data_IF_926466687437
#
_entry.id   IF_926466687437
#
_cell.length_a   1.000
_cell.length_b   1.000
_cell.length_c   1.000
_cell.angle_alpha   90.00
_cell.angle_beta   90.00
_cell.angle_gamma   90.00
#
_symmetry.space_group_name_H-M   'P 1'
#
loop_
_entity.id
_entity.type
_entity.pdbx_description
1 polymer ?
#
# COMPACT_ATOMS: atom_id res chain seq x y z
N UNK A 1 -5.69 8.26 -9.60
CA UNK A 1 -4.74 7.21 -10.11
C UNK A 1 -3.53 8.07 -9.66
N UNK A 2 -2.71 7.19 -8.67
CA UNK A 2 -1.32 7.00 -7.85
C UNK A 2 -0.57 6.06 -8.71
N UNK A 3 0.57 6.54 -9.44
CA UNK A 3 1.69 5.77 -9.89
C UNK A 3 2.67 5.78 -8.38
N UNK A 4 2.42 4.22 -8.26
CA UNK A 4 4.02 3.29 -7.44
C UNK A 4 5.51 3.20 -8.14
N UNK A 5 6.67 4.03 -7.45
CA UNK A 5 7.75 3.88 -7.99
C UNK A 5 8.64 3.21 -6.73
N UNK A 6 8.30 1.89 -6.47
CA UNK A 6 9.18 1.15 -5.65
C UNK A 6 10.07 2.14 -5.05
N UNK A 7 10.42 1.62 -3.76
CA UNK A 7 10.90 2.10 -2.48
C UNK A 7 10.94 3.36 -2.70
N UNK A 8 10.46 4.30 -3.71
CA UNK A 8 10.67 5.82 -4.04
C UNK A 8 9.19 6.50 -3.50
N UNK A 9 8.22 6.62 -4.14
CA UNK A 9 7.30 6.85 -3.87
C UNK A 9 5.69 6.33 -4.25
N UNK A 10 4.22 6.42 -4.13
CA UNK A 10 3.27 6.43 -4.31
C UNK A 10 2.72 7.45 -4.75
N UNK A 11 2.14 8.00 -5.69
CA UNK A 11 1.90 8.98 -6.65
C UNK A 11 2.95 10.32 -6.25
N UNK A 12 2.14 11.07 -5.64
CA UNK A 12 3.20 12.76 -4.89
C UNK A 12 4.00 12.31 -3.92
N UNK A 13 3.41 11.47 -3.08
CA UNK A 13 4.14 11.24 -1.72
C UNK A 13 5.53 10.60 -1.75
N UNK A 14 6.44 11.03 -0.98
CA UNK A 14 7.83 10.24 -1.43
C UNK A 14 8.02 9.51 -0.33
N UNK A 15 8.85 8.32 0.28
CA UNK A 15 9.16 7.88 1.06
C UNK A 15 10.96 8.75 1.46
N UNK A 16 10.72 8.50 3.41
CA UNK A 16 11.95 9.01 3.67
C UNK A 16 11.72 10.61 3.65
N UNK A 17 10.57 11.02 3.62
CA UNK A 17 10.30 12.66 3.27
C UNK A 17 9.18 12.63 4.94
N UNK A 18 9.08 13.88 5.35
CA UNK A 18 8.50 14.39 6.18
C UNK A 18 6.79 14.60 5.41
N UNK A 19 5.82 14.03 6.01
CA UNK A 19 4.50 14.31 5.45
C UNK A 19 4.04 15.85 5.59
N UNK A 20 4.96 17.15 6.99
CA UNK A 20 4.58 17.87 6.87
C UNK A 20 4.62 18.65 5.38
N UNK A 21 5.23 17.94 4.23
CA UNK A 21 5.77 18.85 3.29
C UNK A 21 4.41 19.18 2.13
N UNK A 22 3.26 18.02 2.48
CA UNK A 22 2.17 18.18 1.75
C UNK A 22 0.92 18.00 2.21
N UNK A 23 0.81 18.53 3.78
CA UNK A 23 -0.22 18.74 4.79
C UNK A 23 -1.08 20.32 4.42
N UNK A 24 -0.16 20.92 3.76
CA UNK A 24 -0.41 22.36 3.32
C UNK A 24 -1.19 22.42 2.04
N UNK A 25 -1.04 21.17 1.45
CA UNK A 25 -1.44 21.11 -0.23
C UNK A 25 -2.39 20.16 -0.20
N UNK A 26 -2.59 19.32 0.27
CA UNK A 26 -3.24 18.23 0.29
C UNK A 26 -4.46 17.88 1.48
N UNK A 27 -5.34 18.07 1.82
CA UNK A 27 -6.63 17.89 2.53
C UNK A 27 -6.51 16.68 2.89
N UNK A 28 -5.72 16.00 3.85
CA UNK A 28 -5.87 14.53 4.88
C UNK A 28 -6.42 14.70 6.13
N UNK A 29 -6.96 13.50 6.25
CA UNK A 29 -7.55 13.05 7.68
C UNK A 29 -6.36 12.73 8.82
N UNK A 30 -5.74 12.85 10.22
CA UNK A 30 -5.39 12.64 10.56
C UNK A 30 -5.62 11.84 11.58
N UNK A 31 -5.17 10.41 11.69
CA UNK A 31 -5.87 9.14 12.80
C UNK A 31 -4.05 9.31 13.58
N UNK A 32 -4.11 9.24 14.48
CA UNK A 32 -3.18 9.74 15.80
C UNK A 32 -2.94 7.47 15.79
N UNK A 33 -1.84 7.14 16.20
CA UNK A 33 -1.90 5.88 16.66
C UNK A 33 -1.92 5.67 17.84
N UNK A 34 -2.40 4.54 18.39
CA UNK A 34 -2.89 4.13 19.46
C UNK A 34 -1.88 3.58 19.93
N UNK A 35 -2.31 2.77 21.37
CA UNK A 35 -1.38 1.71 21.97
C UNK A 35 -1.33 0.37 21.72
N UNK A 36 -2.04 0.30 20.02
CA UNK A 36 -2.11 -1.43 19.90
C UNK A 36 -1.17 -1.15 18.15
N UNK A 37 -1.39 0.38 17.67
CA UNK A 37 -0.50 0.75 16.72
C UNK A 37 0.94 1.80 16.88
N UNK A 38 2.01 1.66 16.04
CA UNK A 38 3.20 2.21 16.19
C UNK A 38 3.56 3.33 14.87
N UNK A 39 2.11 3.84 14.25
CA UNK A 39 2.57 4.33 13.59
C UNK A 39 0.87 5.65 13.37
N UNK A 40 1.07 6.69 13.16
CA UNK A 40 0.38 7.96 12.67
C UNK A 40 0.00 7.65 10.96
N UNK A 41 -1.40 7.63 11.22
CA UNK A 41 -1.95 7.46 9.51
C UNK A 41 -2.26 9.24 9.43
N UNK A 42 -2.51 9.43 7.35
CA UNK A 42 -2.63 10.21 6.97
C UNK A 42 -3.70 10.09 5.88
N UNK A 43 -4.72 10.15 6.07
CA UNK A 43 -5.79 9.59 4.79
C UNK A 43 -5.83 10.52 4.17
N UNK A 44 -5.67 10.60 2.70
CA UNK A 44 -6.25 11.19 1.28
C UNK A 44 -7.35 10.99 0.63
N UNK A 45 -8.17 11.44 0.22
CA UNK A 45 -9.61 11.14 -0.31
C UNK A 45 -10.07 9.77 -0.25
N UNK A 46 -10.45 10.20 1.20
CA UNK A 46 -11.31 8.97 1.63
C UNK A 46 -10.95 8.02 1.76
N UNK A 47 -9.60 7.31 2.36
CA UNK A 47 -8.52 6.26 2.70
C UNK A 47 -8.52 5.74 0.94
N UNK A 48 -8.48 6.52 0.00
CA UNK A 48 -7.63 5.71 -1.25
C UNK A 48 -6.16 5.90 -1.15
N UNK A 49 -5.31 6.60 -0.47
CA UNK A 49 -4.21 6.58 0.09
C UNK A 49 -4.21 6.88 1.55
N UNK A 50 -3.56 5.91 2.47
CA UNK A 50 -3.31 5.93 3.75
C UNK A 50 -1.57 6.08 3.79
N UNK A 51 -1.09 6.91 4.41
CA UNK A 51 0.24 7.56 4.24
C UNK A 51 0.72 7.52 5.72
N UNK A 52 1.45 6.29 6.65
CA UNK A 52 1.72 5.87 7.68
C UNK A 52 3.14 6.72 8.01
N UNK A 53 3.38 6.83 9.09
CA UNK A 53 4.47 7.65 9.70
C UNK A 53 4.78 7.26 10.57
N UNK A 54 6.22 7.62 11.60
CA UNK A 54 6.34 7.40 12.79
C UNK A 54 6.37 8.66 13.89
N UNK A 55 6.82 8.82 14.48
CA UNK A 55 6.61 10.14 15.71
C UNK A 55 7.29 11.28 14.64
N UNK A 56 8.46 10.61 14.08
CA UNK A 56 9.40 11.33 13.36
C UNK A 56 8.77 12.05 12.26
N UNK A 57 7.76 12.06 11.96
CA UNK A 57 6.63 12.52 10.88
C UNK A 57 7.16 12.09 9.68
N UNK A 58 7.61 10.96 9.40
CA UNK A 58 8.49 10.37 8.17
C UNK A 58 8.15 9.43 7.13
N UNK A 59 7.23 9.50 6.37
CA UNK A 59 6.88 8.42 5.72
C UNK A 59 7.80 7.65 5.60
N UNK A 60 7.58 6.00 5.70
CA UNK A 60 8.00 4.68 5.94
C UNK A 60 6.90 4.07 5.09
N UNK A 61 5.57 4.02 5.06
CA UNK A 61 4.74 3.19 3.92
C UNK A 61 3.80 4.14 3.69
N UNK A 62 3.15 3.33 2.30
CA UNK A 62 1.59 3.31 2.36
C UNK A 62 0.97 2.84 1.64
N UNK A 63 -0.47 2.85 2.05
CA UNK A 63 -1.26 1.89 1.58
C UNK A 63 -2.24 2.51 0.08
N UNK A 64 -2.36 1.98 -0.81
CA UNK A 64 -3.05 2.62 -2.29
C UNK A 64 -4.51 1.77 -2.26
N UNK A 65 -5.47 1.83 -1.66
CA UNK A 65 -6.83 1.23 -2.16
C UNK A 65 -8.03 1.98 -3.00
N UNK A 66 -7.87 3.07 -3.65
CA UNK A 66 -8.15 3.88 -5.22
C UNK A 66 -7.15 3.28 -6.20
N UNK A 67 -7.73 3.83 -7.58
CA UNK A 67 -6.75 3.02 -8.93
C UNK A 67 -4.92 3.64 -8.58
N UNK A 68 -4.32 2.74 -8.00
CA UNK A 68 -2.96 2.45 -8.08
C UNK A 68 -2.39 1.93 -9.54
N UNK A 69 -1.58 2.59 -10.16
CA UNK A 69 -0.30 2.34 -11.01
C UNK A 69 0.64 1.80 -10.84
N UNK A 70 1.18 0.73 -11.85
CA UNK A 70 2.59 0.65 -11.86
C UNK A 70 3.64 0.09 -13.30
N UNK A 71 4.20 0.63 -13.61
CA UNK A 71 4.80 1.23 -15.37
C UNK A 71 3.51 1.02 -16.08
N UNK A 72 2.48 1.99 -15.84
CA UNK A 72 1.63 2.21 -16.47
C UNK A 72 0.21 1.15 -16.57
N UNK A 73 0.41 0.16 -15.93
CA UNK A 73 -0.86 -0.98 -15.36
C UNK A 73 -1.45 -0.70 -14.03
N UNK A 74 -2.74 -0.74 -13.90
CA UNK A 74 -3.44 -1.09 -13.23
C UNK A 74 -3.28 -1.51 -12.05
N UNK A 75 -2.93 -1.40 -10.47
CA UNK A 75 -2.87 -2.83 -9.81
C UNK A 75 -3.97 -2.90 -9.31
N UNK A 76 -4.67 -2.09 -8.51
CA UNK A 76 -6.23 -2.75 -7.89
C UNK A 76 -7.04 -2.55 -8.70
N UNK A 77 -7.71 -4.43 -8.36
CA UNK A 77 -8.74 -4.51 -9.42
C UNK A 77 -8.11 -6.11 -10.06
N UNK A 78 -6.71 -5.93 -10.63
CA UNK A 78 -5.76 -6.67 -11.16
C UNK A 78 -6.03 -8.05 -10.41
N UNK A 79 -6.46 -9.10 -11.30
CA UNK A 79 -5.92 -10.98 -10.64
C UNK A 79 -4.23 -11.15 -10.38
N UNK A 80 -4.09 -11.50 -9.28
CA UNK A 80 -2.91 -12.13 -8.83
C UNK A 80 -1.99 -12.65 -9.48
N UNK A 81 -2.54 -13.53 -10.13
CA UNK A 81 -1.47 -14.46 -11.41
C UNK A 81 -1.26 -13.30 -12.35
N UNK A 82 -2.30 -12.72 -12.93
CA UNK A 82 -2.10 -11.99 -13.87
C UNK A 82 -0.88 -10.69 -13.48
N UNK A 83 -1.07 -10.48 -12.41
CA UNK A 83 0.10 -9.45 -11.87
C UNK A 83 0.91 -10.35 -11.56
N UNK A 84 1.42 -11.69 -11.16
CA UNK A 84 2.76 -12.24 -11.34
C UNK A 84 3.49 -12.55 -13.16
N UNK A 85 2.20 -13.27 -14.25
CA UNK A 85 2.61 -13.02 -15.30
C UNK A 85 3.05 -11.97 -15.79
N UNK A 86 2.45 -10.67 -15.71
CA UNK A 86 2.94 -9.56 -16.68
C UNK A 86 4.26 -9.17 -16.08
N UNK A 87 4.64 -9.09 -14.60
CA UNK A 87 5.78 -8.31 -14.03
C UNK A 87 6.74 -9.29 -14.29
N UNK A 88 6.56 -11.00 -14.41
CA UNK A 88 7.85 -12.09 -14.56
C UNK A 88 8.16 -11.97 -13.58
N UNK A 89 7.53 -12.53 -12.11
CA UNK A 89 7.30 -12.18 -10.75
C UNK A 89 7.26 -14.48 -10.97
N UNK A 90 8.27 -15.03 -10.25
CA UNK A 90 8.17 -15.88 -10.00
C UNK A 90 7.57 -16.07 -8.66
N UNK A 91 6.02 -16.65 -8.44
CA UNK A 91 5.21 -17.31 -7.46
C UNK A 91 5.43 -17.85 -6.45
N UNK A 92 6.43 -18.74 -6.68
CA UNK A 92 6.77 -19.93 -5.95
C UNK A 92 8.07 -19.24 -4.81
N UNK A 93 8.42 -18.44 -5.22
CA UNK A 93 9.52 -17.28 -4.07
C UNK A 93 8.99 -16.35 -3.32
N UNK A 94 7.65 -16.25 -3.84
CA UNK A 94 6.33 -15.13 -2.80
C UNK A 94 6.22 -15.71 -1.40
N UNK A 95 6.60 -14.86 -0.19
CA UNK A 95 6.28 -15.23 0.52
C UNK A 95 4.37 -15.08 0.57
N UNK A 96 3.12 -15.68 1.22
CA UNK A 96 1.86 -15.64 1.31
C UNK A 96 1.93 -15.96 2.49
N UNK A 97 1.09 -14.81 3.14
CA UNK A 97 -0.06 -15.48 4.27
C UNK A 97 -1.33 -15.00 3.98
N UNK A 98 -2.27 -15.90 5.05
CA UNK A 98 -3.03 -15.22 5.53
C UNK A 98 -3.81 -14.82 6.46
N UNK A 99 -4.68 -13.52 6.17
CA UNK A 99 -4.66 -12.47 7.59
C UNK A 99 -6.64 -12.52 7.33
N UNK A 100 -6.84 -13.01 8.58
CA UNK A 100 -8.39 -13.17 9.02
C UNK A 100 -8.49 -11.91 9.94
N UNK A 101 -9.73 -11.52 9.63
CA UNK A 101 -10.32 -9.97 9.93
C UNK A 101 -11.30 -10.50 11.11
N UNK A 102 -12.04 -9.70 11.64
CA UNK A 102 -13.38 -10.03 13.17
C UNK A 102 -14.95 -10.10 12.16
N UNK A 103 -14.77 -10.01 10.96
CA UNK A 103 -15.82 -10.06 10.09
C UNK A 103 -15.78 -10.97 9.31
N UNK A 104 -15.29 -11.96 9.74
CA UNK A 104 -14.57 -13.37 8.55
C UNK A 104 -14.54 -13.45 7.38
N UNK A 105 -13.98 -11.95 6.96
CA UNK A 105 -13.24 -11.68 5.83
C UNK A 105 -11.81 -12.45 6.15
N UNK A 106 -11.47 -13.16 4.77
CA UNK A 106 -9.60 -13.26 5.14
C UNK A 106 -9.28 -13.09 3.42
N UNK A 107 -8.12 -12.29 3.57
CA UNK A 107 -7.46 -11.47 2.91
C UNK A 107 -5.92 -12.26 2.78
N UNK A 108 -5.35 -12.88 1.28
CA UNK A 108 -4.48 -13.07 0.70
C UNK A 108 -3.00 -11.88 1.03
N UNK A 109 -2.30 -12.31 1.71
CA UNK A 109 -1.33 -10.99 1.42
C UNK A 109 0.06 -11.98 0.78
N UNK A 110 0.71 -11.04 -0.08
CA UNK A 110 1.54 -11.54 -0.87
C UNK A 110 3.04 -10.61 -0.33
N UNK A 111 3.94 -11.16 0.21
CA UNK A 111 4.89 -10.08 0.22
C UNK A 111 6.09 -9.76 -1.04
N UNK A 112 6.05 -9.18 -1.88
CA UNK A 112 7.03 -8.38 -2.90
C UNK A 112 8.34 -7.79 -2.83
N UNK A 113 9.44 -9.01 -1.62
CA UNK A 113 10.33 -7.75 -1.05
C UNK A 113 11.12 -7.21 -2.11
N UNK A 114 11.87 -7.88 -2.79
CA UNK A 114 12.39 -7.00 -3.93
C UNK A 114 12.14 -5.38 -5.00
N UNK A 115 10.45 -5.20 -4.80
CA UNK A 115 9.88 -3.87 -4.83
C UNK A 115 9.57 -3.40 -3.47
N UNK A 116 9.51 -3.99 -2.41
CA UNK A 116 9.01 -2.98 -0.98
C UNK A 116 7.80 -3.40 -0.89
N UNK A 117 6.75 -4.37 -1.58
CA UNK A 117 5.47 -4.18 -2.08
C UNK A 117 5.12 -5.32 -0.80
N UNK A 118 3.73 -5.02 -0.70
CA UNK A 118 2.59 -6.23 -0.18
C UNK A 118 1.33 -5.88 -0.62
N UNK A 119 1.17 -7.27 -1.57
CA UNK A 119 -0.57 -7.24 -1.87
C UNK A 119 -1.20 -7.95 -1.29
N UNK A 120 -2.40 -7.32 -0.70
CA UNK A 120 -3.40 -7.76 -0.10
C UNK A 120 -4.43 -8.11 -1.11
N UNK A 121 -5.06 -9.29 -1.26
CA UNK A 121 -6.01 -9.61 -2.49
C UNK A 121 -6.84 -10.53 -1.45
N UNK A 122 -8.34 -9.92 -2.74
CA UNK A 122 -9.64 -10.77 -1.63
C UNK A 122 -9.82 -12.44 -1.80
N UNK A 123 -10.47 -12.69 -1.74
CA UNK A 123 -11.28 -14.27 -1.99
C UNK A 123 -11.50 -14.44 -3.52
N UNK A 124 -12.16 -13.70 -4.54
CA UNK A 124 -12.04 -13.30 -5.77
C UNK A 124 -10.69 -13.64 -6.55
N UNK A 125 -9.55 -13.29 -5.78
CA UNK A 125 -7.66 -13.33 -6.23
C UNK A 125 -7.69 -12.28 -7.12
N UNK A 126 -8.53 -11.26 -6.09
CA UNK A 126 -8.29 -9.45 -6.98
C UNK A 126 -7.49 -8.74 -5.81
N UNK A 127 -6.63 -8.11 -6.12
CA UNK A 127 -5.79 -6.98 -5.70
C UNK A 127 -6.55 -5.95 -5.11
N UNK A 128 -7.05 -6.02 -3.72
CA UNK A 128 -7.77 -4.64 -2.94
C UNK A 128 -6.85 -3.45 -2.71
N UNK A 129 -5.63 -3.93 -2.22
CA UNK A 129 -4.87 -2.55 -1.50
C UNK A 129 -3.49 -3.13 -1.78
N UNK A 130 -2.53 -2.33 -2.38
CA UNK A 130 -1.25 -2.55 -2.43
C UNK A 130 -0.47 -1.35 -1.72
N UNK A 131 0.06 -1.92 -0.79
CA UNK A 131 1.10 -1.66 0.26
C UNK A 131 2.52 -1.55 -0.08
N UNK A 132 3.23 -0.12 0.23
CA UNK A 132 4.53 0.29 -0.21
C UNK A 132 5.15 0.56 0.79
N UNK A 133 6.29 0.55 1.05
CA UNK A 133 7.30 0.83 1.86
C UNK A 133 8.68 0.46 1.51
N UNK A 134 9.66 1.58 2.13
CA UNK A 134 11.24 2.07 1.45
C UNK A 134 12.62 1.56 2.02
#
# INVERSE_FOLDING_TARGET
>A
MYEIIPFKSVGPFEFKKSIDNYLSTYDMVFTPKTSEDDWNTYSYKDGALDIYTGDDLIITSIACRGDCFMKGEILTGMNINSFFSKFEIDKNKIKMEKVAFFDEREEDVYDIDDWGLQLWVDKFDEIITVFAAD
#
